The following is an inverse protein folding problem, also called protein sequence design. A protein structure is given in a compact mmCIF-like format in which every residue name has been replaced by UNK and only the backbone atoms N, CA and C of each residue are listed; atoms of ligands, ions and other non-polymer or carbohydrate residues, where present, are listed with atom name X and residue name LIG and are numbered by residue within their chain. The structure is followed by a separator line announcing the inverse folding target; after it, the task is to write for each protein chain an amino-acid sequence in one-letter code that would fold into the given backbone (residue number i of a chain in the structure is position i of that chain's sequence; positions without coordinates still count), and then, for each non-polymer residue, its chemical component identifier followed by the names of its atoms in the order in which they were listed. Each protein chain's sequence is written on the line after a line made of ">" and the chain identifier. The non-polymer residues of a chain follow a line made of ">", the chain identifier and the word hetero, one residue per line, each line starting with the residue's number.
data_IF_688238166585
#
_entry.id   IF_688238166585
#
_cell.length_a   1.000
_cell.length_b   1.000
_cell.length_c   1.000
_cell.angle_alpha   90.00
_cell.angle_beta   90.00
_cell.angle_gamma   90.00
#
_symmetry.space_group_name_H-M   'P 1'
#
loop_
_entity.id
_entity.type
_entity.pdbx_description
1 polymer ?
#
# COMPACT_ATOMS: atom_id res chain seq x y z
N UNK A 1 7.62 16.21 -0.20
CA UNK A 1 6.19 15.40 -0.61
C UNK A 1 5.88 14.05 0.11
N UNK A 2 4.72 13.67 0.45
CA UNK A 2 4.78 12.11 1.18
C UNK A 2 4.61 11.19 -0.14
N UNK A 3 5.40 10.24 0.25
CA UNK A 3 5.62 9.37 -0.95
C UNK A 3 4.72 8.13 -0.15
N UNK A 4 3.47 7.90 -1.52
CA UNK A 4 2.29 6.91 -0.96
C UNK A 4 2.66 5.72 -1.63
N UNK A 5 2.66 4.42 -1.38
CA UNK A 5 2.89 3.02 -1.53
C UNK A 5 1.30 2.43 -1.69
N UNK A 6 0.94 2.17 -3.00
CA UNK A 6 -0.53 1.21 -2.93
C UNK A 6 -0.34 -0.35 -3.50
N UNK A 7 -0.46 -1.05 -2.82
CA UNK A 7 -0.10 -2.61 -2.86
C UNK A 7 -1.42 -3.14 -3.01
N UNK A 8 -1.91 -3.83 -3.94
CA UNK A 8 -3.39 -4.21 -4.24
C UNK A 8 -3.23 -5.44 -5.52
N UNK A 9 -3.24 -7.05 -5.14
CA UNK A 9 -3.14 -7.36 -6.26
C UNK A 9 -4.21 -7.37 -7.43
N UNK A 10 -5.10 -6.81 -7.70
CA UNK A 10 -6.01 -6.38 -8.38
C UNK A 10 -5.47 -5.09 -9.16
N UNK A 11 -5.31 -5.38 -10.53
CA UNK A 11 -5.02 -4.13 -11.41
C UNK A 11 -6.08 -3.01 -11.18
N UNK A 12 -7.02 -3.10 -11.75
CA UNK A 12 -8.37 -2.31 -11.44
C UNK A 12 -8.73 -1.62 -9.72
N UNK A 13 -8.42 -2.45 -8.77
CA UNK A 13 -8.57 -1.87 -7.85
C UNK A 13 -7.35 -0.68 -7.41
N UNK A 14 -5.82 -1.23 -7.69
CA UNK A 14 -5.00 -0.17 -7.47
C UNK A 14 -4.94 0.83 -8.40
N UNK A 15 -5.33 1.02 -9.41
CA UNK A 15 -5.34 2.13 -10.58
C UNK A 15 -6.53 2.80 -10.13
N UNK A 16 -7.37 2.41 -9.39
CA UNK A 16 -8.85 3.15 -8.95
C UNK A 16 -8.27 4.01 -7.79
N UNK A 17 -7.35 3.24 -6.75
CA UNK A 17 -6.96 3.87 -5.51
C UNK A 17 -6.07 4.81 -5.89
N UNK A 18 -5.36 4.78 -6.92
CA UNK A 18 -4.14 5.71 -7.52
C UNK A 18 -4.91 7.17 -8.28
N UNK A 19 -6.24 6.58 -8.47
CA UNK A 19 -6.67 7.73 -9.55
C UNK A 19 -7.27 8.71 -8.59
N UNK A 20 -7.80 8.29 -7.45
CA UNK A 20 -8.67 9.14 -6.21
C UNK A 20 -7.77 9.72 -5.16
N UNK A 21 -6.32 9.20 -5.20
CA UNK A 21 -5.63 9.77 -4.26
C UNK A 21 -4.91 10.87 -5.16
N UNK A 22 -4.57 10.39 -6.41
CA UNK A 22 -4.02 11.55 -7.24
C UNK A 22 -4.58 12.91 -7.65
N UNK A 23 -6.66 13.08 -7.55
CA UNK A 23 -6.84 13.44 -7.71
C UNK A 23 -7.24 14.71 -6.74
N UNK A 24 -7.24 14.06 -5.26
CA UNK A 24 -7.32 14.80 -4.53
C UNK A 24 -5.80 15.44 -3.76
N UNK A 25 -5.15 14.95 -3.96
CA UNK A 25 -3.66 14.66 -3.35
C UNK A 25 -2.62 14.93 -4.17
N UNK A 26 -2.47 15.87 -5.82
CA UNK A 26 -1.99 15.61 -6.40
C UNK A 26 -0.35 16.11 -6.70
N UNK A 27 -1.05 17.79 -5.81
CA UNK A 27 0.51 18.21 -5.34
C UNK A 27 1.21 17.97 -3.64
N UNK A 28 0.72 16.79 -3.05
CA UNK A 28 1.34 16.66 -1.98
C UNK A 28 1.85 14.73 -2.21
N UNK A 29 1.29 14.20 -2.95
CA UNK A 29 1.94 13.05 -2.69
C UNK A 29 2.83 12.70 -4.24
N UNK A 30 3.41 11.45 -4.26
CA UNK A 30 4.27 10.62 -5.08
C UNK A 30 3.53 9.49 -5.02
N UNK A 31 3.06 8.38 -5.93
CA UNK A 31 2.55 7.61 -5.64
C UNK A 31 3.12 6.77 -6.46
N UNK A 32 3.34 5.22 -6.06
CA UNK A 32 4.29 4.01 -6.46
C UNK A 32 3.08 2.99 -6.30
N UNK A 33 3.21 2.00 -7.11
CA UNK A 33 2.27 1.12 -6.84
C UNK A 33 2.82 -0.46 -6.52
N UNK A 34 2.59 -1.50 -6.09
CA UNK A 34 3.12 -2.83 -6.08
C UNK A 34 2.17 -4.00 -6.17
N UNK A 35 1.86 -4.73 -6.72
CA UNK A 35 1.16 -5.86 -7.20
C UNK A 35 1.23 -7.25 -6.37
N UNK A 36 2.20 -7.02 -5.14
CA UNK A 36 2.04 -8.31 -4.36
C UNK A 36 2.57 -8.10 -3.21
N UNK A 37 2.60 -8.92 -2.07
CA UNK A 37 3.02 -8.20 -0.83
C UNK A 37 4.96 -8.02 -0.55
N UNK A 38 5.22 -9.18 -1.63
CA UNK A 38 6.65 -9.28 -2.02
C UNK A 38 7.04 -7.88 -2.19
N UNK A 39 6.89 -7.56 -3.27
CA UNK A 39 7.10 -6.20 -4.17
C UNK A 39 6.59 -5.09 -3.17
N UNK A 40 5.64 -5.10 -2.25
CA UNK A 40 5.44 -4.11 -1.60
C UNK A 40 5.93 -3.63 -0.57
N UNK A 41 6.46 -4.85 0.45
CA UNK A 41 7.73 -4.79 1.15
C UNK A 41 9.25 -4.45 0.51
N UNK A 42 9.99 -5.01 -0.66
CA UNK A 42 10.65 -4.26 -1.58
C UNK A 42 10.63 -2.58 -1.55
N UNK A 43 9.58 -2.43 -2.39
CA UNK A 43 9.22 -1.17 -2.91
C UNK A 43 9.41 -0.31 -1.62
N UNK A 44 8.66 -0.48 -0.46
CA UNK A 44 8.45 0.32 0.62
C UNK A 44 9.54 1.00 1.09
N UNK A 45 10.73 -0.45 1.36
CA UNK A 45 11.51 0.06 1.65
C UNK A 45 12.93 0.47 1.27
N UNK A 46 13.38 0.18 0.13
CA UNK A 46 14.10 0.50 -1.13
C UNK A 46 14.00 1.93 -1.90
N UNK A 47 12.52 2.56 -2.19
CA UNK A 47 11.98 3.59 -1.99
C UNK A 47 11.74 4.84 -1.11
N UNK A 48 11.50 4.08 0.30
CA UNK A 48 10.82 4.68 1.47
C UNK A 48 9.85 5.26 1.46
N UNK A 49 8.99 4.79 1.15
CA UNK A 49 7.33 4.94 1.30
C UNK A 49 7.15 5.74 2.99
N UNK A 50 6.29 6.55 3.06
CA UNK A 50 5.92 7.24 4.24
C UNK A 50 4.68 6.76 4.48
N UNK A 51 3.62 6.21 3.66
CA UNK A 51 2.31 5.47 3.89
C UNK A 51 2.17 4.77 2.94
N UNK A 52 1.36 3.68 3.70
CA UNK A 52 1.17 1.99 2.39
C UNK A 52 -0.31 1.81 2.64
N UNK A 53 -1.43 2.32 1.59
CA UNK A 53 -2.56 1.38 1.21
C UNK A 53 -2.15 0.04 1.15
N UNK A 54 -2.74 -0.76 1.61
CA UNK A 54 -2.47 -2.05 1.55
C UNK A 54 -3.40 -3.06 2.00
N UNK A 55 -3.48 -4.09 0.68
CA UNK A 55 -4.57 -4.40 0.85
C UNK A 55 -4.13 -6.06 1.18
N UNK A 56 -4.57 -6.36 2.44
CA UNK A 56 -4.61 -7.69 3.27
C UNK A 56 -4.64 -8.90 2.32
N UNK A 57 -5.69 -9.44 1.48
CA UNK A 57 -5.36 -10.47 0.99
C UNK A 57 -4.51 -10.67 -0.57
N UNK A 58 -3.36 -10.78 -0.14
CA UNK A 58 -2.62 -11.26 -1.54
C UNK A 58 -2.22 -12.39 -1.92
N UNK A 59 -1.83 -12.83 -2.99
CA UNK A 59 -1.23 -14.21 -2.86
C UNK A 59 0.12 -14.32 -2.37
N UNK A 60 1.08 -15.40 -1.61
CA UNK A 60 2.17 -15.30 -1.46
C UNK A 60 2.05 -14.78 0.06
N UNK A 61 2.96 -13.57 0.07
CA UNK A 61 3.06 -12.60 1.12
C UNK A 61 1.36 -12.02 1.01
N UNK A 62 0.95 -11.96 2.47
CA UNK A 62 0.28 -11.27 2.74
C UNK A 62 0.25 -9.70 2.75
N UNK A 63 -0.77 -9.06 3.28
CA UNK A 63 -0.72 -7.65 3.39
C UNK A 63 0.16 -7.43 5.03
N UNK A 64 -0.46 -8.30 5.85
CA UNK A 64 -0.09 -7.90 7.05
C UNK A 64 1.56 -8.68 7.29
N UNK A 65 1.98 -9.53 6.43
CA UNK A 65 3.04 -9.93 6.34
C UNK A 65 4.42 -9.07 6.37
N UNK A 66 3.33 -8.53 5.06
CA UNK A 66 4.40 -7.68 3.66
C UNK A 66 4.42 -6.40 5.19
N UNK A 67 3.25 -5.78 5.60
CA UNK A 67 3.48 -4.41 6.87
C UNK A 67 4.23 -5.23 7.92
N UNK A 68 4.43 -6.32 8.38
CA UNK A 68 5.60 -6.47 9.50
C UNK A 68 6.81 -6.38 9.17
N UNK A 69 7.37 -7.00 7.80
CA UNK A 69 8.38 -6.50 6.81
C UNK A 69 9.20 -5.04 6.86
N UNK A 70 8.03 -4.47 5.94
CA UNK A 70 8.61 -3.01 6.10
C UNK A 70 8.68 -2.27 7.92
N UNK A 71 8.01 -2.46 8.63
CA UNK A 71 8.06 -1.98 9.81
C UNK A 71 9.04 -2.29 10.56
N UNK A 72 9.82 -3.28 10.47
CA UNK A 72 10.88 -3.47 11.07
C UNK A 72 11.89 -3.25 10.64
N UNK A 73 12.38 -2.91 9.37
CA UNK A 73 13.45 -1.79 9.03
C UNK A 73 12.50 -0.07 9.00
N UNK A 74 11.58 0.30 8.55
CA UNK A 74 11.21 1.52 8.45
C UNK A 74 10.22 1.53 9.45
N UNK A 75 9.98 1.92 10.60
CA UNK A 75 9.14 1.69 11.96
C UNK A 75 8.32 3.40 11.95
N UNK A 76 8.73 4.13 10.97
CA UNK A 76 8.24 5.18 10.72
C UNK A 76 7.26 5.22 9.84
N UNK A 77 6.99 4.60 8.70
CA UNK A 77 6.10 4.23 7.86
C UNK A 77 4.92 4.00 8.89
N UNK A 78 3.84 4.64 8.33
CA UNK A 78 2.14 4.20 8.36
C UNK A 78 1.78 3.56 7.18
N UNK A 79 0.89 2.36 7.62
CA UNK A 79 0.45 1.62 6.91
C UNK A 79 -1.39 1.44 7.85
N UNK A 80 -1.93 1.37 6.35
CA UNK A 80 -3.63 1.82 6.07
C UNK A 80 -3.54 0.17 5.74
N UNK A 81 -4.52 -0.59 6.28
CA UNK A 81 -5.22 -1.57 5.80
C UNK A 81 -6.16 -1.24 4.51
N UNK A 82 -6.54 -1.99 3.93
CA UNK A 82 -7.71 -2.06 3.12
C UNK A 82 -8.62 -3.40 2.68
N UNK A 83 -9.56 -3.66 2.86
CA UNK A 83 -9.89 -4.76 2.55
C UNK A 83 -11.66 -5.20 2.44
N UNK A 84 -12.20 -5.57 0.99
CA UNK A 84 -13.27 -5.08 0.60
C UNK A 84 -14.39 -6.13 1.74
N UNK A 85 -13.82 -7.28 2.26
CA UNK A 85 -14.75 -8.12 3.53
C UNK A 85 -14.67 -7.33 4.61
N UNK A 86 -14.00 -6.09 5.04
CA UNK A 86 -14.11 -5.28 6.44
C UNK A 86 -15.35 -4.05 6.29
N UNK A 87 -15.63 -3.68 4.81
CA UNK A 87 -16.62 -2.94 4.49
C UNK A 87 -18.41 -3.36 5.01
N UNK A 88 -18.54 -4.83 4.55
CA UNK A 88 -19.63 -5.56 4.43
C UNK A 88 -20.16 -6.19 5.99
N UNK A 89 -18.91 -6.22 7.01
CA UNK A 89 -19.25 -7.19 7.90
C UNK A 89 -19.96 -6.38 9.59
N UNK A 90 -19.61 -4.88 9.09
CA UNK A 90 -20.01 -4.11 10.38
C UNK A 90 -21.64 -3.22 10.51
#
# INVERSE_FOLDING_TARGET
>A
MIRLLIADDERMEREALADIVMRRFEHEVTVEMAENGRKAADTAVLWGADLILMDIEMPGMNGLDAARAVLEQRPECKVIFITAYSLFQY
#
